data_IF_877436120423
#
_entry.id   IF_877436120423
#
_cell.length_a   1.000
_cell.length_b   1.000
_cell.length_c   1.000
_cell.angle_alpha   90.00
_cell.angle_beta   90.00
_cell.angle_gamma   90.00
#
_symmetry.space_group_name_H-M   'P 1'
#
loop_
_entity.id
_entity.type
_entity.pdbx_description
1 polymer ?
#
# COMPACT_ATOMS: atom_id res chain seq x y z
N UNK A 1 -24.82 -7.89 3.55
CA UNK A 1 -25.73 -7.28 4.52
C UNK A 1 -26.23 -8.05 5.48
N UNK A 2 -26.96 -7.65 6.61
CA UNK A 2 -26.93 -8.34 7.92
C UNK A 2 -28.20 -9.05 7.73
N UNK A 3 -27.75 -10.33 7.92
CA UNK A 3 -28.64 -11.76 7.84
C UNK A 3 -29.26 -12.01 9.04
N UNK A 4 -30.65 -12.26 9.11
CA UNK A 4 -31.68 -12.65 10.21
C UNK A 4 -30.47 -13.22 11.39
N UNK A 5 -29.75 -14.46 11.50
CA UNK A 5 -29.24 -14.79 12.08
C UNK A 5 -28.32 -14.09 12.60
N UNK A 6 -27.58 -13.18 12.36
CA UNK A 6 -26.80 -12.11 12.61
C UNK A 6 -27.79 -11.12 13.77
N UNK A 7 -28.49 -10.23 13.21
CA UNK A 7 -29.37 -9.28 14.11
C UNK A 7 -30.15 -10.25 15.16
N UNK A 8 -30.54 -11.47 15.05
CA UNK A 8 -30.77 -12.28 16.32
C UNK A 8 -29.95 -12.39 17.71
N UNK A 9 -28.26 -12.39 17.22
CA UNK A 9 -27.10 -12.18 17.59
C UNK A 9 -27.00 -11.00 17.95
N UNK A 10 -26.84 -10.45 17.16
CA UNK A 10 -26.56 -8.77 17.93
C UNK A 10 -27.95 -8.27 19.09
N UNK A 11 -29.18 -8.60 18.74
CA UNK A 11 -30.10 -8.34 20.20
C UNK A 11 -30.01 -8.80 21.25
N UNK A 12 -29.71 -10.33 21.30
CA UNK A 12 -29.46 -10.86 22.18
C UNK A 12 -27.81 -10.34 23.17
N UNK A 13 -27.04 -10.12 22.35
CA UNK A 13 -25.65 -9.35 22.80
C UNK A 13 -25.91 -8.00 23.53
N UNK A 14 -26.76 -7.00 22.68
CA UNK A 14 -27.12 -5.91 23.23
C UNK A 14 -27.55 -5.82 24.21
N UNK A 15 -29.20 -6.50 24.71
CA UNK A 15 -30.51 -6.96 25.49
C UNK A 15 -29.03 -7.38 27.05
N UNK A 16 -28.43 -8.03 26.74
CA UNK A 16 -27.24 -8.26 27.84
C UNK A 16 -26.52 -7.54 28.35
N UNK A 17 -25.49 -6.88 27.55
CA UNK A 17 -24.45 -5.89 28.11
C UNK A 17 -24.85 -4.30 27.80
N UNK A 18 -25.64 -4.31 27.23
CA UNK A 18 -26.05 -2.49 27.25
C UNK A 18 -26.95 -2.32 27.98
N UNK A 19 -28.32 -3.17 28.11
CA UNK A 19 -29.90 -3.06 28.88
C UNK A 19 -29.51 -3.81 30.17
N UNK A 20 -28.42 -4.73 30.63
CA UNK A 20 -28.88 -5.75 32.02
C UNK A 20 -29.62 -6.70 31.71
N UNK A 21 -30.03 -7.13 30.38
CA UNK A 21 -31.58 -8.15 30.07
C UNK A 21 -31.05 -9.14 29.65
N UNK A 22 -31.45 -10.42 29.68
CA UNK A 22 -30.94 -11.76 28.86
C UNK A 22 -30.17 -12.29 29.15
N UNK A 23 -29.68 -13.42 28.63
CA UNK A 23 -28.19 -13.96 29.00
C UNK A 23 -27.38 -13.89 27.71
N UNK A 24 -27.83 -13.08 27.09
CA UNK A 24 -26.96 -12.40 25.34
C UNK A 24 -26.83 -13.34 24.81
N UNK A 25 -28.10 -14.82 24.58
CA UNK A 25 -28.16 -15.74 23.29
C UNK A 25 -29.29 -15.08 22.56
N UNK A 26 -28.79 -15.66 21.31
CA UNK A 26 -29.50 -14.84 19.83
C UNK A 26 -31.45 -14.83 20.40
N UNK A 27 -31.77 -13.89 20.36
CA UNK A 27 -33.33 -13.07 20.47
C UNK A 27 -34.24 -13.05 19.00
N UNK A 28 -35.08 -14.30 18.59
CA UNK A 28 -35.72 -14.59 17.81
C UNK A 28 -36.24 -13.34 17.04
N UNK A 29 -36.06 -13.02 15.83
CA UNK A 29 -36.96 -12.07 15.04
C UNK A 29 -38.00 -12.11 14.87
N UNK A 30 -39.03 -11.51 15.35
CA UNK A 30 -40.73 -11.12 15.14
C UNK A 30 -40.75 -11.23 13.16
N UNK A 31 -41.71 -11.74 12.46
CA UNK A 31 -41.96 -11.10 11.13
C UNK A 31 -42.39 -10.18 11.25
N UNK A 32 -41.53 -8.97 10.54
CA UNK A 32 -42.31 -7.47 10.49
C UNK A 32 -42.39 -7.32 9.07
N UNK A 33 -43.01 -6.26 8.17
CA UNK A 33 -43.58 -6.00 7.30
C UNK A 33 -42.29 -5.17 6.89
N UNK A 34 -41.65 -5.00 5.97
CA UNK A 34 -41.07 -4.08 5.24
C UNK A 34 -41.60 -3.38 3.97
N UNK A 35 -41.53 -1.75 4.60
CA UNK A 35 -41.94 -0.63 3.83
C UNK A 35 -40.94 -0.92 2.43
N UNK A 36 -41.46 -0.59 1.08
CA UNK A 36 -40.73 -0.42 -0.05
C UNK A 36 -40.19 0.69 -0.19
N UNK A 37 -38.59 0.20 -0.01
CA UNK A 37 -37.71 1.65 -0.16
C UNK A 37 -37.63 2.63 -0.84
N UNK A 38 -38.63 2.35 -1.96
CA UNK A 38 -39.42 3.52 -3.32
C UNK A 38 -40.26 4.30 -2.59
N UNK A 39 -41.37 3.27 -1.43
CA UNK A 39 -42.52 4.32 -1.41
C UNK A 39 -42.68 5.83 -1.23
N UNK A 40 -43.84 6.54 -1.40
CA UNK A 40 -43.31 7.88 -1.24
C UNK A 40 -42.90 8.56 0.36
N UNK A 41 -43.41 7.07 1.31
CA UNK A 41 -43.21 7.42 2.85
C UNK A 41 -41.50 7.64 2.81
N UNK A 42 -40.89 6.44 2.28
CA UNK A 42 -39.42 6.64 2.27
C UNK A 42 -38.84 7.48 1.64
N UNK A 43 -39.07 8.37 1.02
CA UNK A 43 -38.43 9.07 0.26
C UNK A 43 -37.88 10.40 0.98
N UNK A 44 -37.01 10.79 1.05
CA UNK A 44 -36.61 12.42 1.17
C UNK A 44 -36.99 13.45 0.20
N UNK A 45 -37.04 12.90 -0.99
CA UNK A 45 -37.44 13.91 -1.98
C UNK A 45 -38.30 13.96 -2.86
N UNK A 46 -39.26 14.44 -3.00
CA UNK A 46 -40.37 14.06 -4.38
C UNK A 46 -40.14 13.54 -5.40
N UNK A 47 -40.53 12.35 -6.23
CA UNK A 47 -39.98 11.86 -7.00
C UNK A 47 -38.89 11.24 -7.08
N UNK A 48 -37.51 11.05 -6.29
CA UNK A 48 -36.58 10.87 -6.07
C UNK A 48 -35.60 11.13 -6.84
N UNK A 49 -36.07 12.91 -6.82
CA UNK A 49 -34.93 13.49 -7.55
C UNK A 49 -34.11 14.47 -6.31
N UNK A 50 -33.07 14.22 -6.44
CA UNK A 50 -31.94 15.02 -5.85
C UNK A 50 -31.96 16.56 -6.21
N UNK A 51 -32.61 17.35 -5.44
CA UNK A 51 -32.11 19.17 -5.64
C UNK A 51 -31.71 19.57 -6.47
N UNK A 52 -31.07 20.08 -7.44
CA UNK A 52 -30.16 20.53 -8.08
C UNK A 52 -29.03 20.79 -7.79
N UNK A 53 -28.84 21.91 -6.47
CA UNK A 53 -27.75 22.29 -6.11
C UNK A 53 -27.60 21.47 -4.88
N UNK A 54 -27.28 20.32 -4.89
CA UNK A 54 -27.14 19.14 -4.02
C UNK A 54 -25.39 19.25 -4.74
N UNK A 55 -24.68 19.03 -3.64
CA UNK A 55 -23.48 18.55 -3.64
C UNK A 55 -23.11 16.95 -3.57
N UNK A 56 -22.57 16.86 -4.33
CA UNK A 56 -21.87 14.85 -3.97
C UNK A 56 -20.44 14.86 -4.02
N UNK A 57 -20.11 13.95 -3.42
CA UNK A 57 -18.80 13.89 -3.21
C UNK A 57 -17.44 13.68 -4.43
N UNK A 58 -18.46 14.08 -5.62
CA UNK A 58 -17.44 14.37 -6.17
C UNK A 58 -17.41 15.56 -6.32
N UNK A 59 -18.41 16.65 -6.65
CA UNK A 59 -18.21 17.83 -6.45
C UNK A 59 -17.44 18.70 -5.26
N UNK A 60 -17.38 18.23 -4.04
CA UNK A 60 -17.10 18.23 -2.84
C UNK A 60 -15.16 17.80 -2.82
N UNK A 61 -15.26 17.17 -3.51
CA UNK A 61 -13.75 16.45 -3.58
C UNK A 61 -13.12 17.42 -4.68
N UNK A 62 -13.88 17.58 -5.91
CA UNK A 62 -13.18 18.47 -6.75
C UNK A 62 -12.99 20.11 -6.42
N UNK A 63 -13.86 20.97 -5.54
CA UNK A 63 -13.80 22.00 -4.95
C UNK A 63 -12.39 22.24 -3.80
N UNK A 64 -12.35 20.96 -3.42
CA UNK A 64 -11.89 20.67 -1.76
C UNK A 64 -9.59 20.95 -2.90
N UNK A 65 -9.97 20.05 -4.31
CA UNK A 65 -8.63 20.12 -5.10
C UNK A 65 -8.10 21.15 -5.59
N UNK A 66 -9.53 22.03 -6.08
CA UNK A 66 -8.76 23.20 -6.30
C UNK A 66 -8.74 24.10 -5.70
N UNK A 67 -8.52 24.54 -4.03
CA UNK A 67 -8.45 25.01 -3.58
C UNK A 67 -6.88 24.30 -2.83
N UNK A 68 -7.03 23.44 -2.75
CA UNK A 68 -5.81 22.87 -2.31
C UNK A 68 -4.62 23.35 -3.60
N UNK A 69 -4.84 22.92 -4.32
CA UNK A 69 -4.33 23.74 -5.94
C UNK A 69 -3.79 24.82 -5.60
N UNK A 70 -4.65 25.85 -5.95
CA UNK A 70 -4.69 27.43 -5.44
C UNK A 70 -3.94 27.74 -4.13
N UNK A 71 -3.57 26.52 -3.13
CA UNK A 71 -2.68 27.01 -2.07
C UNK A 71 -1.11 26.48 -2.73
N UNK A 72 -0.94 25.67 -3.74
CA UNK A 72 0.58 25.42 -3.72
C UNK A 72 1.07 26.86 -4.67
N UNK A 73 2.48 26.51 -3.73
CA UNK A 73 3.11 27.24 -3.48
C UNK A 73 3.70 27.23 -5.16
N UNK A 74 4.04 28.63 -6.25
CA UNK A 74 4.79 28.89 -7.16
C UNK A 74 5.96 28.03 -7.21
N UNK A 75 6.18 27.35 -8.62
CA UNK A 75 7.33 26.77 -8.32
C UNK A 75 8.71 27.72 -8.22
N UNK A 76 9.47 27.56 -7.64
CA UNK A 76 10.96 28.49 -7.40
C UNK A 76 11.25 28.86 -8.83
N UNK A 77 11.89 29.83 -9.06
CA UNK A 77 12.91 30.68 -10.23
C UNK A 77 14.09 30.29 -9.95
N UNK A 78 14.89 30.20 -8.87
CA UNK A 78 16.46 29.91 -8.77
C UNK A 78 16.75 28.82 -8.12
N UNK A 79 18.06 28.37 -7.86
CA UNK A 79 18.87 27.30 -7.39
C UNK A 79 18.17 26.83 -5.41
N UNK A 80 18.22 28.01 -5.28
CA UNK A 80 18.15 28.70 -3.52
C UNK A 80 17.11 28.06 -2.96
N UNK A 81 16.06 28.71 -3.68
CA UNK A 81 14.59 28.67 -3.59
C UNK A 81 14.08 27.25 -3.47
N UNK A 82 14.55 26.40 -5.09
CA UNK A 82 14.39 25.11 -5.00
C UNK A 82 15.04 24.22 -4.39
N UNK A 83 16.21 24.79 -4.22
CA UNK A 83 16.92 23.93 -2.96
C UNK A 83 15.91 23.64 -1.31
N UNK A 84 15.71 25.08 -0.92
CA UNK A 84 14.52 25.70 0.52
C UNK A 84 13.14 24.59 -0.14
N UNK A 85 12.58 24.48 -1.43
CA UNK A 85 11.43 24.05 -1.66
C UNK A 85 11.20 22.35 -1.36
N UNK A 86 12.24 21.62 -2.08
CA UNK A 86 12.29 20.59 -2.31
C UNK A 86 13.17 19.92 -0.74
N UNK A 87 13.12 20.50 0.41
CA UNK A 87 13.71 20.54 1.54
C UNK A 87 12.24 20.55 2.41
N UNK A 88 11.63 21.11 2.10
CA UNK A 88 10.19 21.13 2.95
C UNK A 88 9.29 19.79 1.98
N UNK A 89 9.46 19.49 0.86
CA UNK A 89 8.50 18.91 0.39
C UNK A 89 9.01 17.62 0.89
N UNK A 90 10.36 17.15 1.22
CA UNK A 90 10.83 15.84 1.75
C UNK A 90 10.32 15.62 2.84
N UNK A 91 10.25 16.93 4.30
CA UNK A 91 9.75 16.33 5.08
C UNK A 91 8.30 16.16 5.16
N UNK A 92 7.83 16.74 4.42
CA UNK A 92 6.32 16.03 4.22
C UNK A 92 5.92 15.46 3.69
N UNK A 93 6.62 14.41 2.64
CA UNK A 93 6.72 13.33 2.53
C UNK A 93 7.18 12.22 3.40
N UNK A 94 7.88 12.66 4.22
CA UNK A 94 8.25 11.72 5.44
C UNK A 94 7.37 11.43 6.34
N UNK A 95 6.12 12.85 6.60
CA UNK A 95 5.16 12.58 7.87
C UNK A 95 4.10 11.52 6.97
N UNK A 96 3.85 11.68 5.56
CA UNK A 96 2.89 11.08 5.09
C UNK A 96 3.48 9.40 5.01
N UNK A 97 4.50 9.47 4.82
CA UNK A 97 4.93 7.85 5.27
C UNK A 97 4.87 7.30 6.58
N UNK A 98 4.68 8.07 7.29
CA UNK A 98 4.66 7.67 8.95
C UNK A 98 6.42 8.28 9.50
N UNK A 99 6.87 8.49 8.79
CA UNK A 99 8.31 9.28 9.73
C UNK A 99 9.56 8.81 8.68
N UNK A 100 10.57 9.24 8.90
CA UNK A 100 11.77 8.49 8.84
C UNK A 100 12.31 6.80 9.00
N UNK A 101 12.51 6.04 7.97
CA UNK A 101 13.37 5.03 8.58
C UNK A 101 14.32 5.24 9.75
N UNK A 102 14.74 4.27 10.41
CA UNK A 102 15.69 4.71 11.10
C UNK A 102 16.54 4.33 10.50
N UNK A 103 18.14 5.26 10.57
CA UNK A 103 19.20 5.63 10.10
C UNK A 103 20.24 4.62 10.34
N UNK A 104 20.10 2.99 10.24
CA UNK A 104 20.39 1.73 9.82
C UNK A 104 21.40 0.93 8.46
N UNK A 105 22.47 0.99 8.30
CA UNK A 105 23.23 0.19 7.55
C UNK A 105 22.66 -1.27 7.56
N UNK A 106 22.60 -1.37 6.54
CA UNK A 106 21.27 -2.67 6.21
C UNK A 106 22.20 -3.74 6.13
N UNK A 107 21.85 -4.82 7.01
CA UNK A 107 23.19 -6.27 6.48
C UNK A 107 22.85 -7.18 5.64
N UNK A 108 23.36 -7.81 4.89
CA UNK A 108 23.23 -8.61 3.73
C UNK A 108 23.97 -10.06 4.16
N UNK A 109 23.00 -11.05 4.67
CA UNK A 109 23.56 -12.48 4.78
C UNK A 109 23.58 -12.95 3.25
N UNK A 110 24.56 -13.99 2.98
CA UNK A 110 24.09 -14.70 1.56
C UNK A 110 23.43 -16.27 2.12
N UNK A 111 22.76 -16.63 1.67
CA UNK A 111 21.87 -17.71 2.05
C UNK A 111 22.55 -19.02 1.35
N UNK A 112 22.60 -18.92 0.11
CA UNK A 112 22.63 -20.15 -1.47
C UNK A 112 23.21 -18.80 -2.19
N UNK A 113 24.33 -19.75 -2.94
CA UNK A 113 25.07 -19.24 -4.25
C UNK A 113 24.92 -20.27 -5.41
N UNK A 114 23.99 -19.83 -6.50
CA UNK A 114 24.01 -21.15 -7.99
C UNK A 114 24.34 -20.28 -9.08
N UNK A 115 24.70 -21.17 -10.21
CA UNK A 115 24.90 -20.57 -11.83
C UNK A 115 23.57 -20.48 -12.29
N UNK A 116 23.34 -19.27 -13.23
CA UNK A 116 22.27 -19.70 -14.12
C UNK A 116 21.75 -19.30 -15.47
N UNK A 117 22.04 -19.55 -16.40
CA UNK A 117 22.56 -18.61 -17.54
C UNK A 117 23.76 -17.97 -17.88
N UNK A 118 24.66 -18.64 -17.23
CA UNK A 118 26.12 -17.61 -16.83
C UNK A 118 26.05 -16.58 -16.60
N UNK A 119 24.91 -16.58 -15.02
CA UNK A 119 25.12 -15.72 -14.18
C UNK A 119 25.48 -16.42 -12.91
N UNK A 120 26.34 -15.71 -12.19
CA UNK A 120 26.20 -16.19 -10.60
C UNK A 120 25.11 -15.37 -9.80
N UNK A 121 23.89 -16.01 -9.37
CA UNK A 121 23.46 -15.70 -8.39
C UNK A 121 23.54 -16.17 -6.96
N UNK A 122 23.06 -15.18 -6.05
CA UNK A 122 22.86 -15.05 -4.41
C UNK A 122 21.63 -14.70 -4.42
N UNK A 123 21.46 -15.52 -3.37
CA UNK A 123 19.90 -15.81 -2.57
C UNK A 123 20.33 -14.46 -1.15
N UNK A 124 19.72 -13.48 -1.12
CA UNK A 124 20.15 -12.81 0.52
C UNK A 124 19.03 -12.47 1.18
N UNK A 125 19.35 -12.71 2.58
CA UNK A 125 18.38 -12.10 3.42
C UNK A 125 18.93 -10.54 4.18
N UNK A 126 18.16 -9.31 3.54
CA UNK A 126 19.06 -8.19 4.07
C UNK A 126 18.18 -7.99 5.18
N UNK A 127 18.66 -7.19 6.26
CA UNK A 127 18.17 -7.02 7.84
C UNK A 127 18.06 -5.31 7.17
N UNK A 128 16.68 -4.84 7.38
CA UNK A 128 16.75 -3.35 6.84
C UNK A 128 16.85 -2.60 7.90
N UNK A 129 16.32 -3.07 8.91
CA UNK A 129 16.10 -2.22 10.37
C UNK A 129 15.56 -3.47 11.25
N UNK A 130 15.70 -3.27 12.60
CA UNK A 130 15.49 -4.27 13.80
C UNK A 130 14.23 -5.35 13.57
N UNK A 131 14.36 -6.53 13.28
CA UNK A 131 13.23 -7.30 13.29
C UNK A 131 12.61 -7.01 11.98
N UNK A 132 13.21 -6.49 10.64
CA UNK A 132 12.59 -6.36 9.34
C UNK A 132 14.09 -7.18 8.66
N UNK A 133 13.65 -8.10 8.03
CA UNK A 133 14.02 -8.56 6.93
C UNK A 133 13.75 -8.89 5.45
N UNK A 134 14.31 -8.52 4.57
CA UNK A 134 13.82 -8.66 3.01
C UNK A 134 14.68 -9.70 2.38
N UNK A 135 13.77 -10.43 1.57
CA UNK A 135 14.42 -11.28 0.15
C UNK A 135 15.10 -10.55 -0.90
N UNK A 136 16.21 -11.36 -1.16
CA UNK A 136 16.94 -10.31 -2.29
C UNK A 136 17.53 -11.71 -3.61
N UNK A 137 18.10 -10.99 -4.63
CA UNK A 137 18.17 -11.90 -5.92
C UNK A 137 20.04 -10.60 -5.77
N UNK A 138 20.87 -11.25 -5.65
CA UNK A 138 21.82 -10.61 -6.60
C UNK A 138 22.11 -10.90 -7.33
N UNK A 139 23.00 -10.95 -8.86
CA UNK A 139 22.73 -11.33 -9.71
C UNK A 139 24.00 -10.67 -10.38
N UNK A 140 24.92 -11.23 -11.33
CA UNK A 140 26.13 -10.41 -11.71
C UNK A 140 26.47 -11.91 -12.76
N UNK A 141 27.33 -11.63 -13.88
CA UNK A 141 28.28 -12.23 -14.45
C UNK A 141 28.96 -13.26 -14.00
N UNK A 142 28.99 -14.29 -14.19
CA UNK A 142 29.74 -15.84 -13.51
C UNK A 142 31.32 -15.20 -13.90
N UNK A 143 31.97 -14.90 -14.81
CA UNK A 143 33.35 -14.48 -15.09
C UNK A 143 33.37 -12.86 -14.45
N UNK A 144 33.03 -12.16 -14.37
CA UNK A 144 33.15 -10.59 -13.42
C UNK A 144 33.56 -10.88 -12.29
N UNK A 145 35.13 -10.34 -12.04
CA UNK A 145 35.89 -9.53 -11.34
C UNK A 145 35.94 -8.28 -10.74
N UNK A 146 36.24 -8.13 -9.70
CA UNK A 146 36.24 -7.09 -8.96
C UNK A 146 34.49 -6.52 -8.88
N UNK A 147 35.02 -4.75 -8.55
CA UNK A 147 33.52 -3.96 -8.53
C UNK A 147 33.10 -3.76 -9.74
N UNK A 148 31.92 -4.22 -9.75
CA UNK A 148 31.13 -3.08 -11.19
C UNK A 148 30.10 -2.03 -10.44
N UNK A 149 29.18 -1.46 -11.63
CA UNK A 149 28.51 -0.86 -11.13
C UNK A 149 26.80 -1.40 -10.59
N UNK A 150 26.02 -1.39 -9.89
CA UNK A 150 24.67 -2.03 -9.44
C UNK A 150 23.90 -1.37 -9.80
N UNK A 151 23.13 -2.07 -10.30
CA UNK A 151 21.46 -1.17 -10.02
C UNK A 151 20.14 -2.40 -9.18
N UNK A 152 19.67 -1.71 -8.38
CA UNK A 152 18.18 -1.80 -8.06
C UNK A 152 17.52 -2.59 -8.67
N UNK A 153 16.59 -3.68 -8.86
CA UNK A 153 15.69 -3.61 -9.39
C UNK A 153 14.26 -3.99 -8.34
N UNK A 154 13.07 -3.63 -8.82
CA UNK A 154 12.37 -3.27 -8.04
C UNK A 154 10.93 -3.83 -9.09
N UNK A 155 10.32 -5.65 -9.05
CA UNK A 155 9.70 -5.78 -9.33
C UNK A 155 7.75 -5.29 -9.04
N UNK A 156 6.85 -5.86 -9.91
CA UNK A 156 5.22 -5.19 -9.69
C UNK A 156 4.85 -6.50 -8.24
N UNK A 157 5.59 -7.57 -8.57
CA UNK A 157 5.05 -8.42 -7.44
C UNK A 157 6.04 -9.21 -6.38
N UNK A 158 7.62 -9.47 -7.03
CA UNK A 158 8.51 -10.35 -6.95
C UNK A 158 9.63 -9.99 -7.47
N UNK A 159 11.07 -10.21 -6.63
CA UNK A 159 12.23 -10.10 -7.27
C UNK A 159 12.49 -10.96 -8.35
N UNK A 160 11.72 -12.31 -7.89
CA UNK A 160 11.73 -13.44 -9.67
C UNK A 160 11.81 -12.65 -10.48
N UNK A 161 10.58 -11.36 -11.45
CA UNK A 161 10.46 -11.06 -12.28
C UNK A 161 11.73 -10.43 -12.84
N UNK A 162 12.70 -10.23 -12.47
CA UNK A 162 14.37 -9.69 -12.61
C UNK A 162 14.61 -10.82 -13.91
N UNK A 163 14.51 -11.94 -13.93
CA UNK A 163 14.29 -13.26 -14.66
C UNK A 163 14.28 -12.86 -16.53
N UNK A 164 12.78 -12.44 -16.27
CA UNK A 164 11.86 -11.58 -17.43
C UNK A 164 12.39 -10.61 -18.05
N UNK A 165 13.10 -9.59 -17.36
CA UNK A 165 13.10 -7.83 -17.24
C UNK A 165 14.16 -7.53 -18.32
N UNK A 166 13.87 -6.93 -19.55
CA UNK A 166 14.64 -6.61 -20.18
C UNK A 166 15.55 -5.72 -20.45
N UNK A 167 15.24 -5.22 -19.10
CA UNK A 167 16.03 -3.85 -18.55
C UNK A 167 17.40 -4.35 -17.82
N UNK A 168 17.02 -4.98 -16.74
CA UNK A 168 17.56 -5.59 -16.40
C UNK A 168 18.75 -6.76 -16.84
N UNK A 169 18.24 -7.53 -18.03
CA UNK A 169 19.10 -8.77 -18.83
C UNK A 169 20.05 -7.86 -19.54
N UNK A 170 19.55 -6.21 -19.79
CA UNK A 170 20.84 -5.50 -20.61
C UNK A 170 22.02 -4.76 -20.00
N UNK A 171 21.11 -4.59 -18.68
CA UNK A 171 22.53 -3.92 -17.66
C UNK A 171 23.59 -5.13 -17.06
N UNK A 172 23.08 -6.53 -17.08
CA UNK A 172 24.08 -7.86 -16.62
C UNK A 172 24.92 -8.26 -18.10
N UNK A 173 24.08 -8.02 -19.32
CA UNK A 173 24.97 -7.88 -20.18
C UNK A 173 26.46 -6.69 -20.69
N UNK A 174 25.85 -5.62 -20.42
CA UNK A 174 26.79 -4.57 -19.76
C UNK A 174 28.10 -4.63 -18.91
N UNK A 175 27.86 -5.59 -17.97
CA UNK A 175 28.55 -6.27 -16.76
C UNK A 175 28.18 -5.10 -15.23
N UNK A 176 26.93 -4.93 -15.01
CA UNK A 176 26.60 -4.41 -14.16
C UNK A 176 26.45 -5.71 -13.11
N UNK A 177 26.24 -5.68 -11.83
CA UNK A 177 25.43 -6.19 -10.85
C UNK A 177 24.21 -5.79 -10.81
N UNK A 178 23.39 -6.85 -10.26
CA UNK A 178 21.93 -6.27 -10.44
C UNK A 178 21.31 -6.88 -9.08
N UNK A 179 20.45 -6.35 -8.50
CA UNK A 179 20.28 -6.70 -7.05
C UNK A 179 18.70 -6.38 -6.94
N UNK A 180 17.99 -7.22 -7.00
CA UNK A 180 16.34 -7.63 -6.97
C UNK A 180 15.80 -7.71 -5.89
N UNK A 181 14.87 -7.20 -5.56
CA UNK A 181 14.25 -7.52 -3.88
C UNK A 181 12.90 -7.60 -3.51
N UNK A 182 12.37 -7.80 -2.36
CA UNK A 182 10.94 -8.03 -2.15
C UNK A 182 11.12 -7.50 -1.17
N UNK A 183 10.32 -6.02 -1.44
CA UNK A 183 9.71 -5.04 -0.44
C UNK A 183 9.00 -5.49 0.22
N UNK A 184 9.07 -4.46 1.87
CA UNK A 184 7.76 -4.93 2.31
C UNK A 184 6.30 -5.34 1.92
N UNK A 185 5.64 -6.32 2.55
CA UNK A 185 4.36 -6.84 1.77
C UNK A 185 4.31 -7.37 -0.15
N UNK A 186 5.68 -7.67 -0.23
CA UNK A 186 5.84 -8.22 -1.73
C UNK A 186 6.52 -9.42 -0.98
N UNK A 187 6.51 -10.46 -2.79
CA UNK A 187 7.10 -11.70 -2.75
C UNK A 187 7.23 -12.45 -1.29
N UNK A 188 8.16 -12.85 -1.05
CA UNK A 188 8.35 -14.03 0.32
C UNK A 188 8.19 -13.16 1.47
N UNK A 189 7.64 -11.26 1.41
CA UNK A 189 7.35 -10.85 3.06
C UNK A 189 6.01 -10.84 2.62
N UNK A 190 4.98 -11.14 1.68
CA UNK A 190 3.61 -11.28 1.80
C UNK A 190 3.09 -11.63 3.27
N UNK A 191 2.06 -11.14 4.05
CA UNK A 191 2.17 -11.65 5.38
C UNK A 191 0.83 -12.66 4.93
N UNK A 192 0.95 -13.66 5.34
CA UNK A 192 -0.19 -15.29 5.49
C UNK A 192 -1.45 -14.77 6.40
#
# INVERSE_FOLDING_TARGET
GWSDPLREAGYGWMGKWLLGQGDGRPIKEDSFEVEDPKSPDMLCFDGNQIPADSETVVTLNRKRAEALRAACSTPPTDEAGWTQQAGTMREDLWDVFGGRPADVAPEARTLDTFEWNGLRVETLAITTEPGMTVAALLLRSATAEGQAPAAIFLGESDKQEVRGDVRAQKLLEEGWCVLALDTRGMGETIGK
#
